data_IF_400372874621
#
_entry.id   IF_400372874621
#
_cell.length_a   1.000
_cell.length_b   1.000
_cell.length_c   1.000
_cell.angle_alpha   90.00
_cell.angle_beta   90.00
_cell.angle_gamma   90.00
#
_symmetry.space_group_name_H-M   'P 1'
#
loop_
_entity.id
_entity.type
_entity.pdbx_description
1 polymer ?
#
# COMPACT_ATOMS: atom_id res chain seq x y z
N UNK A 1 -15.93 -1.94 -6.67
CA UNK A 1 -14.48 -1.27 -6.20
C UNK A 1 -14.46 -0.30 -7.31
N UNK A 2 -13.70 0.93 -6.74
CA UNK A 2 -13.74 2.08 -7.18
C UNK A 2 -12.24 2.35 -7.32
N UNK A 3 -11.49 2.74 -8.97
CA UNK A 3 -9.70 3.22 -8.27
C UNK A 3 -9.67 4.54 -8.56
N UNK A 4 -9.38 5.46 -7.19
CA UNK A 4 -8.92 6.57 -7.14
C UNK A 4 -7.62 6.95 -7.15
N UNK A 5 -7.02 7.66 -8.36
CA UNK A 5 -5.94 8.53 -8.13
C UNK A 5 -6.08 9.97 -7.48
N UNK A 6 -4.87 10.33 -6.81
CA UNK A 6 -5.20 11.31 -6.09
C UNK A 6 -4.70 12.95 -7.45
N UNK A 7 -5.08 13.75 -6.77
CA UNK A 7 -5.12 14.90 -8.27
C UNK A 7 -3.28 15.18 -8.58
N UNK A 8 -2.78 15.83 -7.47
CA UNK A 8 -1.41 16.21 -7.70
C UNK A 8 0.00 15.01 -8.30
N UNK A 9 -0.48 13.36 -7.90
CA UNK A 9 -0.13 12.66 -9.08
C UNK A 9 -0.64 12.64 -10.16
N UNK A 10 -1.81 12.82 -10.56
CA UNK A 10 -2.39 12.57 -11.70
C UNK A 10 -1.97 14.00 -12.66
N UNK A 11 -1.91 15.15 -11.96
CA UNK A 11 -1.45 16.42 -12.70
C UNK A 11 0.19 16.16 -13.03
N UNK A 12 0.97 15.90 -11.88
CA UNK A 12 2.18 15.76 -12.53
C UNK A 12 2.49 15.13 -13.47
N UNK A 13 2.14 13.66 -13.44
CA UNK A 13 2.08 13.36 -14.75
C UNK A 13 1.89 13.44 -16.16
N UNK A 14 0.25 14.69 -16.00
CA UNK A 14 0.37 15.29 -17.21
C UNK A 14 0.54 16.35 -17.99
N UNK A 15 1.32 16.81 -16.86
CA UNK A 15 2.26 17.89 -17.58
C UNK A 15 3.27 17.56 -18.40
N UNK A 16 3.59 16.47 -17.85
CA UNK A 16 4.84 16.17 -19.20
C UNK A 16 4.51 15.32 -19.86
N UNK A 17 3.24 15.38 -20.77
CA UNK A 17 3.05 14.87 -22.43
C UNK A 17 1.06 15.04 -22.21
N UNK A 18 1.18 16.31 -23.02
CA UNK A 18 -0.22 16.76 -23.78
C UNK A 18 -1.15 15.26 -24.34
N UNK A 19 -0.41 14.76 -24.67
CA UNK A 19 -1.18 13.00 -25.67
C UNK A 19 -1.47 12.39 -24.16
N UNK A 20 -0.83 12.53 -23.31
CA UNK A 20 -1.03 10.87 -21.92
C UNK A 20 -2.42 11.92 -20.83
N UNK A 21 -2.67 13.47 -21.48
CA UNK A 21 -3.23 13.66 -20.53
C UNK A 21 -4.62 13.04 -20.22
N UNK A 22 -4.91 12.81 -21.63
CA UNK A 22 -6.42 12.02 -21.73
C UNK A 22 -6.46 10.32 -20.94
N UNK A 23 -5.45 10.05 -21.56
CA UNK A 23 -5.26 8.29 -20.21
C UNK A 23 -5.01 8.22 -19.03
N UNK A 24 -4.37 9.00 -18.52
CA UNK A 24 -4.48 9.47 -16.78
C UNK A 24 -5.95 9.65 -16.03
N UNK A 25 -6.56 10.80 -17.19
CA UNK A 25 -8.09 10.66 -16.87
C UNK A 25 -9.00 9.28 -16.30
N UNK A 26 -8.27 9.01 -17.09
CA UNK A 26 -9.31 7.57 -17.40
C UNK A 26 -9.23 6.37 -16.14
N UNK A 27 -7.79 6.17 -15.40
CA UNK A 27 -7.62 5.55 -14.68
C UNK A 27 -8.47 6.21 -13.08
N UNK A 28 -8.56 7.61 -12.91
CA UNK A 28 -8.87 8.31 -11.69
C UNK A 28 -9.78 7.95 -11.57
N UNK A 29 -10.63 7.62 -11.93
CA UNK A 29 -12.59 7.33 -11.53
C UNK A 29 -13.22 5.74 -12.52
N UNK A 30 -11.95 5.13 -12.52
CA UNK A 30 -12.28 3.70 -13.13
C UNK A 30 -13.43 2.53 -12.23
N UNK A 31 -14.17 2.41 -12.68
CA UNK A 31 -15.26 1.37 -11.95
C UNK A 31 -14.48 0.26 -12.28
N UNK A 32 -14.10 -0.61 -11.26
CA UNK A 32 -13.47 -1.90 -11.47
C UNK A 32 -14.66 -3.21 -12.06
N UNK A 33 -14.52 -4.05 -13.16
CA UNK A 33 -15.30 -5.31 -13.42
C UNK A 33 -14.44 -6.26 -13.37
N UNK A 34 -12.97 -6.07 -13.52
CA UNK A 34 -12.63 -7.30 -13.11
C UNK A 34 -11.22 -7.10 -12.71
N UNK A 35 -10.62 -7.72 -11.90
CA UNK A 35 -9.22 -7.38 -11.21
C UNK A 35 -8.30 -8.95 -10.78
N UNK A 36 -7.48 -9.08 -11.50
CA UNK A 36 -6.50 -10.48 -10.67
C UNK A 36 -4.69 -9.56 -10.73
N UNK A 37 -4.50 -10.22 -9.53
CA UNK A 37 -3.10 -9.86 -9.17
C UNK A 37 -2.27 -10.87 -8.65
N UNK A 38 -0.92 -11.23 -9.23
CA UNK A 38 0.38 -11.98 -8.28
C UNK A 38 1.07 -10.94 -7.86
N UNK A 39 0.99 -11.42 -6.48
CA UNK A 39 1.74 -10.66 -5.36
C UNK A 39 3.08 -11.35 -5.21
N UNK A 40 4.37 -11.76 -5.03
CA UNK A 40 5.39 -12.16 -5.05
C UNK A 40 6.06 -11.11 -3.60
N UNK A 41 6.33 -11.75 -2.46
CA UNK A 41 7.80 -11.07 -1.61
C UNK A 41 8.58 -12.09 -1.10
N UNK A 42 9.71 -11.50 -1.27
CA UNK A 42 10.97 -12.73 -0.72
C UNK A 42 11.50 -12.44 0.91
N UNK A 43 12.32 -12.92 1.34
CA UNK A 43 12.86 -13.04 2.55
C UNK A 43 13.99 -11.73 2.68
N UNK A 44 14.51 -11.10 1.57
CA UNK A 44 15.26 -9.55 1.19
C UNK A 44 13.94 -8.37 1.33
N UNK A 45 13.01 -8.60 1.89
CA UNK A 45 12.10 -7.60 1.50
C UNK A 45 11.67 -7.11 0.03
N UNK A 46 12.36 -7.58 -1.39
CA UNK A 46 11.75 -7.30 -2.41
C UNK A 46 10.28 -8.27 -2.54
N UNK A 47 9.10 -6.35 -3.36
CA UNK A 47 8.01 -7.35 -3.39
C UNK A 47 7.85 -7.53 -4.86
N UNK A 48 7.27 -7.75 -5.35
CA UNK A 48 6.99 -8.01 -6.84
C UNK A 48 5.55 -7.72 -7.48
N UNK A 49 4.56 -7.09 -7.89
CA UNK A 49 3.19 -7.24 -8.41
C UNK A 49 2.85 -7.09 -9.65
N UNK A 50 2.47 -7.93 -9.87
CA UNK A 50 1.65 -7.74 -11.70
C UNK A 50 0.29 -8.08 -11.67
N UNK A 51 -0.53 -6.89 -11.83
CA UNK A 51 -2.19 -6.45 -11.48
C UNK A 51 -2.62 -6.44 -13.21
N UNK A 52 -3.88 -7.27 -13.29
CA UNK A 52 -4.50 -6.62 -14.79
C UNK A 52 -5.46 -6.31 -14.31
N UNK A 53 -6.26 -5.02 -14.39
CA UNK A 53 -7.50 -4.73 -14.05
C UNK A 53 -8.30 -3.93 -15.16
N UNK A 54 -9.49 -4.66 -15.62
CA UNK A 54 -10.07 -4.41 -16.11
C UNK A 54 -11.52 -3.33 -15.85
N UNK A 55 -11.76 -2.34 -16.46
CA UNK A 55 -13.06 -1.59 -15.77
C UNK A 55 -13.72 -0.59 -16.80
N UNK A 56 -14.51 0.56 -16.27
CA UNK A 56 -14.94 1.63 -17.30
C UNK A 56 -14.39 3.02 -16.67
N UNK A 57 -14.30 3.49 -17.45
CA UNK A 57 -13.99 4.95 -16.84
C UNK A 57 -15.05 5.91 -17.76
N UNK A 58 -15.52 6.84 -17.12
CA UNK A 58 -16.05 8.26 -17.58
C UNK A 58 -15.23 9.28 -17.57
N UNK A 59 -14.81 10.18 -18.69
CA UNK A 59 -14.40 11.36 -19.06
C UNK A 59 -15.00 12.25 -19.86
N UNK A 60 -15.30 13.41 -19.12
CA UNK A 60 -15.58 14.66 -20.03
C UNK A 60 -17.13 13.90 -20.72
N UNK A 61 -18.07 13.17 -20.15
CA UNK A 61 -19.56 12.55 -19.99
C UNK A 61 -19.16 11.15 -21.14
N UNK A 62 -18.18 10.70 -21.78
CA UNK A 62 -17.82 9.74 -22.52
C UNK A 62 -17.67 8.74 -21.61
N UNK A 63 -17.80 7.40 -21.76
CA UNK A 63 -17.61 5.99 -21.33
C UNK A 63 -16.77 5.30 -21.74
N UNK A 64 -15.25 4.69 -21.19
CA UNK A 64 -14.87 3.80 -21.91
C UNK A 64 -14.41 2.60 -21.11
N UNK A 65 -13.93 1.47 -22.24
CA UNK A 65 -13.39 0.34 -21.72
C UNK A 65 -11.72 0.73 -21.31
N UNK A 66 -11.03 0.20 -20.00
CA UNK A 66 -9.59 0.54 -19.79
C UNK A 66 -9.72 -0.57 -18.92
N UNK A 67 -8.23 -1.53 -19.87
CA UNK A 67 -7.62 -2.32 -19.44
C UNK A 67 -5.93 -2.03 -18.92
N UNK A 68 -6.17 -2.09 -17.80
CA UNK A 68 -4.68 -1.47 -16.90
C UNK A 68 -3.69 -2.88 -16.69
N UNK A 69 -2.58 -3.05 -17.13
CA UNK A 69 -1.52 -4.48 -16.91
C UNK A 69 -0.60 -3.20 -15.97
N UNK A 70 -0.38 -3.42 -14.63
CA UNK A 70 0.61 -2.84 -14.13
C UNK A 70 1.84 -4.01 -13.36
N UNK A 71 2.89 -3.28 -13.23
CA UNK A 71 3.78 -3.97 -12.51
C UNK A 71 4.81 -2.87 -11.84
N UNK A 72 4.36 -3.58 -10.84
CA UNK A 72 5.60 -3.22 -9.32
C UNK A 72 6.45 -3.50 -8.67
N UNK A 73 7.83 -3.07 -8.64
CA UNK A 73 8.76 -3.78 -7.82
C UNK A 73 9.12 -2.76 -6.73
N UNK A 74 9.34 -3.17 -5.65
CA UNK A 74 9.49 -2.26 -4.39
C UNK A 74 10.12 -2.75 -3.04
N UNK A 75 11.46 -2.43 -2.83
CA UNK A 75 11.86 -3.10 -1.25
C UNK A 75 11.35 -2.31 -0.19
N UNK A 76 10.53 -3.58 0.32
CA UNK A 76 9.88 -2.90 1.25
C UNK A 76 9.96 -2.17 3.05
N UNK A 77 11.29 -3.41 2.96
CA UNK A 77 11.77 -2.90 4.16
C UNK A 77 12.74 -1.48 3.84
N UNK A 78 13.18 -1.14 2.76
CA UNK A 78 13.81 -0.28 2.54
C UNK A 78 12.63 1.30 2.38
N UNK A 79 11.40 0.59 2.03
CA UNK A 79 10.09 1.58 1.73
C UNK A 79 9.64 1.97 3.67
N UNK A 80 9.84 0.72 4.53
CA UNK A 80 9.18 1.07 6.12
C UNK A 80 10.15 1.71 6.74
N UNK A 81 11.77 1.86 6.65
CA UNK A 81 12.95 2.40 6.98
C UNK A 81 12.58 3.82 6.68
N UNK A 82 12.11 4.03 5.38
CA UNK A 82 12.12 5.61 5.03
C UNK A 82 10.88 6.32 5.41
N UNK A 83 9.88 5.50 5.45
CA UNK A 83 8.76 5.89 6.35
C UNK A 83 8.69 6.41 8.26
N UNK A 84 9.91 5.50 8.16
CA UNK A 84 9.94 5.65 9.79
C UNK A 84 9.31 4.85 10.45
N UNK A 85 8.63 3.50 10.06
CA UNK A 85 7.51 2.91 10.40
C UNK A 85 8.10 2.03 11.95
N UNK A 86 9.41 1.84 11.21
CA UNK A 86 10.21 0.75 12.66
C UNK A 86 10.14 1.38 14.14
N UNK A 87 10.70 3.03 13.87
CA UNK A 87 10.37 3.96 15.04
C UNK A 87 9.19 3.88 15.85
N UNK A 88 8.35 3.84 14.71
CA UNK A 88 6.75 4.39 15.10
C UNK A 88 6.30 2.75 15.74
N UNK A 89 6.51 2.09 15.13
CA UNK A 89 5.90 0.74 15.71
C UNK A 89 6.63 -0.26 17.13
N UNK A 90 7.94 0.38 17.78
CA UNK A 90 8.20 -0.10 18.86
C UNK A 90 7.08 1.07 19.69
N UNK A 91 7.00 2.30 19.12
CA UNK A 91 6.55 3.29 20.44
C UNK A 91 5.08 2.94 19.98
N UNK A 92 4.31 2.31 18.86
CA UNK A 92 3.00 1.57 19.33
C UNK A 92 2.74 0.49 19.75
N UNK A 93 4.51 -0.65 19.86
CA UNK A 93 3.94 -1.83 20.43
C UNK A 93 4.29 -1.56 21.97
N UNK A 94 4.72 -0.65 22.40
CA UNK A 94 5.01 -0.19 23.80
C UNK A 94 3.60 0.33 24.40
N UNK A 95 2.74 1.38 23.74
CA UNK A 95 1.36 1.50 23.95
C UNK A 95 0.46 0.69 23.87
N UNK A 96 0.12 -0.07 22.98
CA UNK A 96 -0.94 -1.16 22.53
C UNK A 96 -0.72 -2.49 23.28
N UNK A 97 0.78 -2.85 23.23
CA UNK A 97 0.98 -3.98 23.43
C UNK A 97 1.21 -4.22 25.36
N UNK A 98 -0.13 -4.49 25.81
CA UNK A 98 0.47 -4.64 27.00
C UNK A 98 1.11 -5.93 27.26
N UNK A 99 2.46 -5.96 27.97
CA UNK A 99 2.95 -7.30 27.98
C UNK A 99 2.20 -7.73 29.12
N UNK A 100 1.54 -9.08 29.28
CA UNK A 100 0.88 -9.44 30.43
C UNK A 100 2.56 -9.41 31.35
N UNK A 101 2.12 -8.73 32.44
CA UNK A 101 3.48 -8.22 33.52
C UNK A 101 3.40 -9.34 34.31
N UNK A 102 4.67 -10.10 34.37
CA UNK A 102 4.97 -10.69 35.35
C UNK A 102 5.04 -9.85 36.69
N UNK A 103 4.01 -10.24 36.96
CA UNK A 103 3.42 -9.39 38.39
C UNK A 103 3.62 -10.50 39.36
N UNK A 104 5.00 -10.50 39.99
CA UNK A 104 5.38 -11.02 41.08
C UNK A 104 4.42 -9.65 42.30
N UNK A 105 3.42 -10.64 42.68
CA UNK A 105 2.96 -9.96 43.46
C UNK A 105 3.60 -9.30 45.11
N UNK A 106 4.04 -7.82 44.96
CA UNK A 106 4.98 -7.37 46.54
C UNK A 106 4.61 -7.92 47.43
N UNK A 107 5.65 -8.97 47.92
CA UNK A 107 5.57 -9.67 48.96
C UNK A 107 6.33 -10.94 48.96
N UNK A 108 6.41 -12.09 47.89
CA UNK A 108 6.87 -13.08 48.04
C UNK A 108 8.38 -13.05 47.03
N UNK A 109 9.14 -13.49 47.22
CA UNK A 109 10.86 -14.15 47.03
C UNK A 109 10.19 -14.87 45.29
N UNK A 110 10.67 -14.18 44.00
CA UNK A 110 10.40 -14.83 43.45
C UNK A 110 11.83 -15.90 42.92
N UNK A 111 11.63 -17.61 43.09
CA UNK A 111 12.64 -18.17 42.87
C UNK A 111 12.93 -18.01 41.19
N UNK A 112 14.15 -17.56 41.15
CA UNK A 112 15.15 -18.15 39.41
C UNK A 112 15.39 -19.44 39.45
N UNK A 113 13.93 -20.02 38.35
CA UNK A 113 14.76 -21.80 38.13
C UNK A 113 15.96 -20.97 37.11
N UNK A 114 16.56 -21.58 37.43
CA UNK A 114 18.02 -21.75 36.51
C UNK A 114 17.45 -22.13 35.48
#
# INVERSE_FOLDING_TARGET
MTLRLDKDTADAVVKDNMTAGSAINWLRYMEISRSSTKINLDNLGLLTMQANITGTSRVDGKSGTVNLNYHHEENIFTLWRSLRFGDNLQAWLEQNARLPGNDCPQGKECEDKQ
#
